data_IF_184528713723
#
_entry.id   IF_184528713723
#
_cell.length_a   1.000
_cell.length_b   1.000
_cell.length_c   1.000
_cell.angle_alpha   90.00
_cell.angle_beta   90.00
_cell.angle_gamma   90.00
#
_symmetry.space_group_name_H-M   'P 1'
#
loop_
_entity.id
_entity.type
_entity.pdbx_description
1 polymer ?
#
# COMPACT_ATOMS: atom_id res chain seq x y z
N UNK A 1 36.27 -17.69 -19.99
CA UNK A 1 35.24 -17.81 -20.30
C UNK A 1 34.58 -17.09 -19.16
N UNK A 2 33.68 -17.06 -18.64
CA UNK A 2 32.61 -16.12 -17.45
C UNK A 2 31.84 -17.19 -16.50
N UNK A 3 32.43 -18.22 -17.06
CA UNK A 3 31.54 -19.61 -16.02
C UNK A 3 32.30 -19.27 -14.38
N UNK A 4 33.48 -18.60 -14.21
CA UNK A 4 33.66 -18.64 -12.75
C UNK A 4 33.38 -17.07 -12.02
N UNK A 5 32.51 -16.28 -12.84
CA UNK A 5 32.47 -14.58 -12.60
C UNK A 5 31.21 -14.71 -11.16
N UNK A 6 31.41 -13.97 -10.51
CA UNK A 6 30.75 -14.34 -9.04
C UNK A 6 29.37 -14.03 -9.42
N UNK A 7 29.00 -13.14 -10.43
CA UNK A 7 27.37 -12.77 -10.69
C UNK A 7 26.79 -14.26 -11.36
N UNK A 8 27.60 -14.66 -12.00
CA UNK A 8 26.74 -16.42 -12.42
C UNK A 8 27.11 -17.49 -11.44
N UNK A 9 27.84 -17.39 -10.62
CA UNK A 9 27.94 -17.95 -9.34
C UNK A 9 26.51 -17.54 -8.97
N UNK A 10 26.66 -16.63 -8.48
CA UNK A 10 25.38 -15.98 -7.76
C UNK A 10 23.85 -16.33 -8.31
N UNK A 11 24.24 -15.98 -9.35
CA UNK A 11 22.81 -16.27 -10.33
C UNK A 11 22.30 -17.88 -10.38
N UNK A 12 23.24 -18.66 -10.35
CA UNK A 12 22.71 -20.12 -10.05
C UNK A 12 22.66 -20.62 -8.85
N UNK A 13 23.08 -20.01 -7.90
CA UNK A 13 22.83 -20.54 -5.89
C UNK A 13 21.58 -19.87 -6.06
N UNK A 14 21.36 -18.36 -6.84
CA UNK A 14 19.36 -18.24 -6.42
C UNK A 14 18.32 -19.07 -7.18
N UNK A 15 18.81 -19.82 -8.46
CA UNK A 15 17.85 -19.99 -9.19
C UNK A 15 17.53 -21.85 -8.31
N UNK A 16 18.77 -22.38 -7.63
CA UNK A 16 18.98 -23.42 -6.66
C UNK A 16 18.04 -23.35 -6.07
N UNK A 17 18.52 -22.07 -5.09
CA UNK A 17 17.59 -21.60 -3.57
C UNK A 17 16.16 -21.71 -3.69
N UNK A 18 15.94 -21.17 -5.10
CA UNK A 18 14.19 -20.85 -5.03
C UNK A 18 13.86 -21.75 -6.03
N UNK A 19 13.67 -23.11 -5.57
CA UNK A 19 13.21 -24.29 -6.39
C UNK A 19 12.25 -24.32 -5.07
N UNK A 20 11.07 -24.74 -5.34
CA UNK A 20 9.74 -24.96 -4.20
C UNK A 20 10.29 -26.75 -4.22
N UNK A 21 9.06 -27.06 -3.03
CA UNK A 21 9.05 -28.85 -2.89
C UNK A 21 7.97 -29.31 -4.11
N UNK A 22 7.68 -28.45 -5.04
CA UNK A 22 7.14 -29.40 -5.72
C UNK A 22 7.67 -29.27 -7.20
N UNK A 23 8.99 -28.55 -7.15
CA UNK A 23 10.06 -28.58 -8.30
C UNK A 23 9.63 -27.35 -9.32
N UNK A 24 8.92 -26.07 -9.00
CA UNK A 24 8.59 -25.52 -9.91
C UNK A 24 9.34 -24.13 -9.53
N UNK A 25 9.37 -23.03 -9.65
CA UNK A 25 9.89 -21.33 -9.99
C UNK A 25 8.81 -20.58 -9.14
N UNK A 26 9.03 -19.92 -8.19
CA UNK A 26 7.64 -18.83 -8.04
C UNK A 26 8.31 -17.57 -8.93
N UNK A 27 6.76 -16.56 -9.48
CA UNK A 27 7.35 -15.33 -10.18
C UNK A 27 8.13 -14.55 -9.32
N UNK A 28 7.88 -14.41 -8.00
CA UNK A 28 8.56 -13.28 -7.03
C UNK A 28 8.80 -14.48 -5.94
N UNK A 29 9.51 -14.08 -5.00
CA UNK A 29 10.50 -14.57 -4.12
C UNK A 29 10.74 -13.78 -2.53
N UNK A 30 10.21 -12.16 -3.16
CA UNK A 30 10.87 -11.40 -2.13
C UNK A 30 10.23 -9.75 -2.33
N UNK A 31 8.98 -10.23 -1.63
CA UNK A 31 8.50 -8.84 -0.70
C UNK A 31 9.15 -8.01 0.25
N UNK A 32 10.10 -8.23 0.97
CA UNK A 32 10.51 -7.55 2.18
C UNK A 32 10.24 -5.80 2.33
N UNK A 33 10.44 -5.31 1.47
CA UNK A 33 10.08 -3.86 1.87
C UNK A 33 8.43 -3.94 1.89
N UNK A 34 7.65 -4.13 0.57
CA UNK A 34 6.36 -3.95 1.23
C UNK A 34 6.01 -4.80 2.66
N UNK A 35 5.99 -5.85 2.83
CA UNK A 35 5.75 -6.29 3.47
C UNK A 35 5.90 -5.69 5.08
N UNK A 36 7.10 -5.54 4.92
CA UNK A 36 7.52 -5.24 6.37
C UNK A 36 6.67 -3.45 6.66
N UNK A 37 6.45 -2.86 5.30
CA UNK A 37 5.90 -1.58 5.85
C UNK A 37 4.30 -1.91 6.01
N UNK A 38 3.90 -2.74 5.16
CA UNK A 38 2.58 -3.19 5.59
C UNK A 38 2.09 -3.47 7.25
N UNK A 39 3.22 -4.23 7.60
CA UNK A 39 3.21 -4.94 8.88
C UNK A 39 3.47 -4.11 9.96
N UNK A 40 4.35 -2.99 9.98
CA UNK A 40 4.13 -1.69 11.10
C UNK A 40 3.48 -1.04 10.75
N UNK A 41 2.46 -0.67 9.91
CA UNK A 41 1.33 0.10 9.87
C UNK A 41 0.19 -0.39 10.64
N UNK A 42 -0.10 -2.27 10.12
CA UNK A 42 -0.51 -2.96 10.89
C UNK A 42 -0.42 -2.88 12.46
N UNK A 43 0.46 -3.21 12.56
CA UNK A 43 0.86 -3.35 14.38
C UNK A 43 0.99 -1.99 15.58
N UNK A 44 0.83 -0.92 14.41
CA UNK A 44 0.82 0.32 15.33
C UNK A 44 2.01 0.56 16.00
N UNK A 45 1.35 0.64 17.76
CA UNK A 45 2.03 0.88 19.13
C UNK A 45 2.22 -0.54 19.28
N UNK A 46 1.53 -1.96 18.86
CA UNK A 46 1.40 -3.25 19.27
C UNK A 46 2.93 -3.56 19.41
N UNK A 47 4.13 -3.36 18.31
CA UNK A 47 5.39 -3.05 18.33
C UNK A 47 6.40 -3.28 19.16
N UNK A 48 7.08 -3.78 19.55
CA UNK A 48 7.90 -4.20 20.54
C UNK A 48 8.98 -3.18 20.45
N UNK A 49 8.79 -2.81 21.70
CA UNK A 49 10.36 -1.53 21.84
C UNK A 49 11.40 -1.40 21.25
N UNK A 50 11.60 -2.94 21.20
CA UNK A 50 13.28 -3.44 21.20
C UNK A 50 13.85 -3.36 19.07
N UNK A 51 12.57 -3.73 18.73
CA UNK A 51 12.30 -4.05 17.51
C UNK A 51 12.18 -2.76 16.41
N UNK A 52 11.56 -1.31 17.07
CA UNK A 52 11.21 -0.16 16.44
C UNK A 52 12.65 0.44 15.63
N UNK A 53 13.93 0.64 16.21
CA UNK A 53 15.05 1.02 15.59
C UNK A 53 15.61 -0.09 14.67
N UNK A 54 15.72 -1.15 14.79
CA UNK A 54 15.81 -2.03 13.89
C UNK A 54 15.55 -1.84 12.78
N UNK A 55 14.19 -1.95 12.47
CA UNK A 55 13.00 -1.80 11.66
C UNK A 55 13.04 -0.47 11.10
N UNK A 56 13.07 0.56 11.43
CA UNK A 56 14.02 1.93 10.81
C UNK A 56 14.80 1.79 10.21
N UNK A 57 16.07 1.50 10.84
CA UNK A 57 17.33 1.22 10.20
C UNK A 57 17.01 0.87 8.65
N UNK A 58 16.58 -0.50 8.62
CA UNK A 58 16.58 -1.31 8.18
C UNK A 58 15.70 -0.77 6.64
N UNK A 59 14.03 -0.04 7.19
CA UNK A 59 13.94 1.02 5.83
C UNK A 59 14.56 2.13 5.63
N UNK A 60 15.24 2.55 6.19
CA UNK A 60 16.16 4.18 6.06
C UNK A 60 16.94 3.40 4.95
N UNK A 61 17.33 2.26 4.80
CA UNK A 61 18.92 1.48 4.01
C UNK A 61 18.23 1.46 2.98
N UNK A 62 16.54 0.90 2.47
CA UNK A 62 15.69 0.95 1.48
C UNK A 62 15.71 2.08 0.46
N UNK A 63 15.79 2.95 1.28
CA UNK A 63 15.41 3.96 0.11
C UNK A 63 17.18 4.65 -0.79
N UNK A 64 16.48 4.46 -1.92
CA UNK A 64 17.57 4.83 -3.15
C UNK A 64 17.80 6.33 -2.98
N UNK A 65 19.32 6.00 -2.81
CA UNK A 65 19.87 7.47 -2.19
C UNK A 65 20.97 7.90 -3.71
N UNK A 66 20.65 7.10 -5.21
CA UNK A 66 21.20 7.35 -6.44
C UNK A 66 20.14 7.26 -7.57
N UNK A 67 20.80 7.69 -8.33
CA UNK A 67 19.38 7.31 -9.73
C UNK A 67 19.58 6.05 -10.16
N UNK A 68 18.68 5.55 -10.27
CA UNK A 68 18.59 3.73 -10.67
C UNK A 68 19.01 3.70 -11.89
N UNK A 69 19.59 2.71 -12.04
CA UNK A 69 20.64 1.88 -12.84
C UNK A 69 20.09 1.73 -14.33
N UNK A 70 18.70 1.10 -14.09
CA UNK A 70 17.95 0.66 -15.15
C UNK A 70 16.58 1.98 -15.66
N UNK A 71 16.15 2.01 -14.67
CA UNK A 71 15.15 2.90 -14.78
C UNK A 71 14.82 4.44 -15.66
N UNK A 72 16.26 4.69 -14.55
CA UNK A 72 16.65 6.32 -14.45
C UNK A 72 15.63 6.65 -13.42
N UNK A 73 15.17 6.57 -13.16
CA UNK A 73 14.49 7.08 -11.65
C UNK A 73 15.10 7.58 -10.97
N UNK A 74 14.68 9.04 -10.38
CA UNK A 74 15.58 9.21 -9.26
C UNK A 74 15.44 9.31 -8.15
N UNK A 75 16.72 9.77 -6.84
CA UNK A 75 16.77 9.22 -5.64
C UNK A 75 15.42 9.40 -4.69
N UNK A 76 14.90 8.96 -3.98
CA UNK A 76 14.13 9.32 -2.93
C UNK A 76 13.05 8.31 -2.75
N UNK A 77 12.72 7.57 -3.37
CA UNK A 77 11.79 6.55 -3.93
C UNK A 77 12.23 4.86 -2.73
N UNK A 78 11.10 3.82 -2.66
CA UNK A 78 11.35 2.48 -2.02
C UNK A 78 10.61 1.84 -2.87
N UNK A 79 11.36 0.67 -3.00
CA UNK A 79 10.97 -0.86 -4.00
C UNK A 79 10.21 -1.91 -3.28
N UNK A 80 9.58 -2.36 -3.75
CA UNK A 80 9.21 -3.99 -3.10
C UNK A 80 10.26 -4.26 -2.63
N UNK A 81 11.55 -4.71 -2.86
CA UNK A 81 12.46 -5.72 -2.37
C UNK A 81 13.40 -4.83 -1.81
N UNK A 82 14.23 -5.72 -1.25
CA UNK A 82 15.64 -5.10 -0.97
C UNK A 82 16.74 -5.46 -2.18
N UNK A 83 16.12 -6.65 -3.15
CA UNK A 83 16.94 -7.07 -3.97
C UNK A 83 17.55 -6.11 -5.01
N UNK A 84 18.37 -6.52 -5.62
CA UNK A 84 19.16 -5.84 -6.94
C UNK A 84 18.19 -5.41 -7.89
N UNK A 85 17.10 -5.60 -7.63
CA UNK A 85 15.69 -6.25 -9.13
C UNK A 85 15.22 -5.06 -9.20
N UNK A 86 14.54 -4.58 -7.62
CA UNK A 86 13.50 -3.62 -7.19
C UNK A 86 14.00 -1.94 -8.05
N UNK A 87 12.66 -1.81 -8.35
CA UNK A 87 12.33 -0.37 -8.89
C UNK A 87 11.75 0.66 -7.93
N UNK A 88 12.16 1.55 -7.69
CA UNK A 88 11.26 2.31 -6.79
C UNK A 88 9.88 3.06 -7.59
N UNK A 89 9.20 2.47 -6.42
CA UNK A 89 7.37 3.28 -6.80
C UNK A 89 6.64 3.57 -6.21
N UNK A 90 5.39 3.74 -6.51
CA UNK A 90 4.55 4.66 -6.10
C UNK A 90 3.48 4.29 -5.29
N UNK A 91 3.65 3.10 -4.53
CA UNK A 91 2.97 1.98 -3.72
C UNK A 91 4.00 2.21 -2.61
N UNK A 92 5.59 1.24 -2.64
CA UNK A 92 6.06 1.22 -1.42
C UNK A 92 6.63 2.66 -1.32
N UNK A 93 7.13 3.28 -1.99
CA UNK A 93 7.18 4.74 -1.47
C UNK A 93 6.27 5.64 -0.02
N UNK A 94 4.80 5.34 -0.51
CA UNK A 94 3.89 6.27 0.50
C UNK A 94 3.85 5.04 1.77
N UNK A 95 3.81 3.72 1.10
CA UNK A 95 4.39 2.79 2.34
C UNK A 95 5.50 2.74 3.32
N UNK A 96 6.52 2.88 2.86
CA UNK A 96 7.61 3.07 3.83
C UNK A 96 7.68 4.61 4.30
N UNK A 97 7.11 5.87 3.84
CA UNK A 97 6.98 7.16 4.73
C UNK A 97 6.04 7.03 5.54
N UNK A 98 5.11 6.18 5.48
CA UNK A 98 3.84 5.75 6.42
C UNK A 98 4.48 5.41 8.12
N UNK A 99 4.84 4.33 7.33
CA UNK A 99 5.56 3.54 8.65
C UNK A 99 6.72 3.69 9.21
N UNK A 100 7.90 4.49 8.24
CA UNK A 100 8.69 5.12 9.08
C UNK A 100 8.32 6.59 10.19
N UNK A 101 7.08 7.23 9.67
CA UNK A 101 6.73 8.14 10.63
C UNK A 101 5.87 7.44 11.42
N UNK A 102 5.29 6.58 11.84
CA UNK A 102 4.82 5.71 12.87
C UNK A 102 6.08 5.07 13.65
N UNK A 103 6.96 5.14 13.20
CA UNK A 103 8.45 4.30 14.11
C UNK A 103 8.92 5.57 14.81
N UNK A 104 8.95 7.03 14.02
CA UNK A 104 9.55 8.34 14.39
C UNK A 104 9.86 8.65 15.82
N UNK A 105 8.78 8.68 16.50
CA UNK A 105 8.46 9.26 18.10
C UNK A 105 9.51 8.41 19.05
N UNK A 106 9.55 7.13 18.66
CA UNK A 106 10.04 5.70 19.61
C UNK A 106 11.47 5.58 18.98
N UNK A 107 12.19 6.28 17.85
CA UNK A 107 13.31 6.14 17.71
C UNK A 107 14.17 7.25 18.23
N UNK A 108 15.49 7.01 18.29
CA UNK A 108 16.46 7.84 18.51
C UNK A 108 16.59 9.40 17.81
N UNK A 109 16.87 10.44 18.53
CA UNK A 109 16.88 11.52 18.11
C UNK A 109 18.03 11.23 17.21
N UNK A 110 18.99 10.64 16.50
CA UNK A 110 19.88 10.55 15.45
C UNK A 110 18.85 9.44 14.51
N UNK A 111 17.79 8.93 14.37
CA UNK A 111 17.29 7.75 13.59
C UNK A 111 16.31 8.78 13.23
N UNK A 112 15.49 10.09 14.77
CA UNK A 112 14.75 10.48 13.82
C UNK A 112 15.15 11.53 12.84
N UNK A 113 16.24 12.05 13.13
CA UNK A 113 16.80 13.14 11.72
C UNK A 113 17.28 12.38 10.35
N UNK A 114 17.28 11.36 10.62
CA UNK A 114 18.00 10.13 9.48
C UNK A 114 16.24 9.89 8.66
N UNK A 115 14.69 9.94 9.75
CA UNK A 115 13.76 9.71 8.65
C UNK A 115 13.24 11.09 8.49
N UNK A 116 13.51 12.10 9.16
CA UNK A 116 12.91 13.46 8.55
C UNK A 116 13.81 13.31 7.12
N UNK A 117 14.69 13.05 7.35
CA UNK A 117 15.68 13.45 5.97
C UNK A 117 14.75 12.25 4.89
N UNK A 118 14.60 11.51 5.07
CA UNK A 118 14.45 10.15 4.36
C UNK A 118 13.03 10.62 3.70
N UNK A 119 12.00 11.34 4.77
CA UNK A 119 10.85 11.56 4.69
C UNK A 119 10.76 12.85 3.22
N UNK A 120 11.41 13.24 3.68
CA UNK A 120 11.72 14.73 2.89
C UNK A 120 11.97 14.38 0.83
N UNK A 121 12.85 13.57 1.43
CA UNK A 121 13.59 12.91 0.25
C UNK A 121 12.15 11.94 -0.96
N UNK A 122 11.45 11.26 0.00
CA UNK A 122 10.36 10.58 -0.65
C UNK A 122 8.88 11.40 -1.22
N UNK A 123 8.83 12.58 0.08
CA UNK A 123 7.93 13.93 -0.44
C UNK A 123 8.22 14.19 -1.94
N UNK A 124 9.30 14.88 -2.00
CA UNK A 124 9.87 15.44 -3.31
C UNK A 124 9.87 14.52 -4.47
N UNK A 125 10.33 12.74 -4.35
CA UNK A 125 10.11 12.30 -5.20
C UNK A 125 8.70 11.44 -5.64
N UNK A 126 7.78 11.70 -5.04
CA UNK A 126 5.88 11.40 -5.17
C UNK A 126 5.63 12.73 -5.71
N UNK A 127 5.96 14.07 -5.25
CA UNK A 127 5.56 14.95 -5.99
C UNK A 127 6.05 15.02 -7.52
N UNK A 128 7.61 14.79 -7.64
CA UNK A 128 7.81 15.17 -8.86
C UNK A 128 7.31 13.80 -9.95
N UNK A 129 6.62 12.78 -9.51
CA UNK A 129 6.11 11.56 -9.97
C UNK A 129 4.60 11.84 -10.57
N UNK A 130 3.82 12.92 -10.00
CA UNK A 130 2.21 13.24 -10.06
C UNK A 130 2.08 13.33 -11.56
N UNK A 131 0.94 12.31 -12.18
CA UNK A 131 0.58 12.53 -13.48
C UNK A 131 0.06 14.12 -14.14
N UNK A 132 -0.09 14.35 -15.02
CA UNK A 132 -1.23 15.63 -15.22
C UNK A 132 -2.39 15.84 -15.02
N UNK A 133 -3.43 14.08 -14.87
CA UNK A 133 -4.43 13.84 -14.70
C UNK A 133 -5.25 14.08 -13.17
N UNK A 134 -3.40 14.16 -12.16
CA UNK A 134 -3.94 14.57 -10.86
C UNK A 134 -3.31 13.14 -9.96
N UNK A 135 -3.90 12.37 -11.11
CA UNK A 135 -3.31 10.53 -9.91
C UNK A 135 -1.92 10.37 -10.01
N UNK A 136 -1.08 9.14 -9.30
CA UNK A 136 -0.31 8.34 -9.61
C UNK A 136 -0.02 7.12 -10.55
N UNK A 137 1.14 7.15 -11.32
CA UNK A 137 1.73 5.63 -11.67
C UNK A 137 2.06 4.84 -11.00
N UNK A 138 2.36 4.18 -11.13
CA UNK A 138 2.60 2.75 -10.59
C UNK A 138 4.33 2.85 -9.81
N UNK A 139 4.87 3.02 -11.39
CA UNK A 139 6.14 3.06 -11.08
C UNK A 139 6.85 4.78 -11.44
N UNK A 140 7.95 4.82 -11.72
CA UNK A 140 8.73 5.99 -12.24
C UNK A 140 8.17 6.16 -14.18
N UNK A 141 8.05 6.89 -14.10
CA UNK A 141 7.48 7.43 -15.98
C UNK A 141 8.46 6.83 -16.79
N UNK A 142 8.12 6.46 -17.84
CA UNK A 142 8.90 6.04 -18.90
C UNK A 142 8.56 5.08 -19.43
N UNK A 143 7.58 3.90 -19.31
CA UNK A 143 7.28 2.93 -19.79
C UNK A 143 6.37 2.64 -20.82
N UNK A 144 6.03 3.77 -21.40
CA UNK A 144 5.31 4.15 -22.65
C UNK A 144 4.20 3.77 -22.54
N UNK A 145 3.30 2.90 -23.71
CA UNK A 145 2.16 1.95 -23.70
C UNK A 145 2.09 0.92 -22.69
N UNK A 146 2.83 0.83 -22.24
CA UNK A 146 2.67 -0.13 -20.47
C UNK A 146 1.26 0.69 -19.27
N UNK A 147 0.75 0.02 -18.79
CA UNK A 147 -0.24 0.74 -18.14
C UNK A 147 0.69 0.97 -16.75
N UNK A 148 1.79 1.00 -16.67
CA UNK A 148 2.72 1.34 -14.89
C UNK A 148 2.69 2.95 -15.34
N UNK A 149 2.96 3.46 -16.47
CA UNK A 149 2.18 4.99 -16.61
C UNK A 149 1.45 5.90 -15.81
N UNK A 150 -0.01 4.81 -16.11
CA UNK A 150 -1.27 5.15 -16.10
C UNK A 150 -1.56 5.48 -14.34
N UNK A 151 -2.09 6.95 -14.22
CA UNK A 151 -2.71 6.91 -13.13
C UNK A 151 -3.71 5.19 -12.31
N UNK A 152 -3.49 5.32 -10.99
CA UNK A 152 -4.38 4.16 -10.51
C UNK A 152 -5.02 4.86 -9.00
N UNK A 153 -6.02 3.90 -8.98
CA UNK A 153 -6.55 5.20 -7.88
C UNK A 153 -6.10 4.25 -6.36
N UNK A 154 -5.72 3.24 -6.58
CA UNK A 154 -5.21 2.65 -5.04
C UNK A 154 -4.13 3.41 -4.66
N UNK A 155 -3.36 3.86 -5.64
CA UNK A 155 -1.75 4.00 -5.68
C UNK A 155 -2.08 5.83 -5.27
N UNK A 156 -2.74 6.13 -5.99
CA UNK A 156 -3.66 7.93 -5.62
C UNK A 156 -4.00 8.24 -4.44
N UNK A 157 -4.85 7.17 -3.86
CA UNK A 157 -4.95 7.45 -2.59
C UNK A 157 -4.31 6.79 -1.31
N UNK A 158 -2.97 5.96 -1.98
CA UNK A 158 -1.99 5.78 -0.74
C UNK A 158 -0.89 6.92 -0.73
N UNK A 159 -0.51 7.36 -1.98
CA UNK A 159 -0.03 8.61 -1.57
C UNK A 159 -0.18 9.76 -1.19
N UNK A 160 -1.84 10.25 -1.44
CA UNK A 160 -2.72 11.27 -0.85
C UNK A 160 -2.13 10.70 0.49
N UNK A 161 -2.22 9.88 1.52
CA UNK A 161 -2.18 9.43 2.73
C UNK A 161 -1.05 9.45 2.91
N UNK A 162 0.13 9.43 2.66
CA UNK A 162 1.57 9.41 3.25
C UNK A 162 1.70 10.87 3.12
N UNK A 163 1.13 12.05 1.77
CA UNK A 163 1.54 13.26 1.91
C UNK A 163 0.71 13.89 2.90
N UNK A 164 -0.40 13.63 3.26
CA UNK A 164 -1.38 14.61 3.94
C UNK A 164 -0.69 13.73 5.64
N UNK A 165 -0.18 12.83 5.92
CA UNK A 165 0.51 11.95 6.99
C UNK A 165 1.91 12.79 7.65
N UNK A 166 2.81 13.46 6.55
CA UNK A 166 3.50 13.78 6.44
C UNK A 166 3.76 15.40 6.48
N UNK A 167 2.13 16.48 6.25
CA UNK A 167 2.24 17.83 6.50
C UNK A 167 2.11 17.66 7.88
N UNK A 168 1.24 16.86 8.90
CA UNK A 168 0.52 16.76 10.05
C UNK A 168 1.39 16.29 11.13
N UNK A 169 2.73 15.70 10.45
CA UNK A 169 3.96 14.93 11.13
C UNK A 169 5.16 16.11 11.59
N UNK A 170 5.33 16.69 10.63
CA UNK A 170 6.27 17.24 9.96
C UNK A 170 7.16 17.98 11.13
N UNK A 171 7.97 18.09 12.20
CA UNK A 171 8.55 18.60 13.01
C UNK A 171 8.36 20.42 12.51
N UNK A 172 7.90 21.64 13.79
CA UNK A 172 7.70 22.64 13.02
C UNK A 172 9.60 23.06 13.66
N UNK A 173 10.62 23.25 13.01
CA UNK A 173 11.93 23.38 12.49
C UNK A 173 12.44 24.47 12.75
N UNK A 174 12.59 25.33 13.85
CA UNK A 174 12.75 26.94 14.17
C UNK A 174 14.11 26.83 12.99
N UNK A 175 14.01 27.91 11.73
CA UNK A 175 15.20 28.44 10.96
C UNK A 175 15.07 27.61 9.66
N UNK A 176 14.29 26.72 9.27
CA UNK A 176 13.77 25.92 8.15
C UNK A 176 11.90 25.97 8.08
N UNK A 177 11.25 27.19 8.71
CA UNK A 177 9.73 26.95 8.49
C UNK A 177 9.58 27.48 6.91
N UNK A 178 10.36 28.35 6.52
CA UNK A 178 9.80 28.89 5.37
C UNK A 178 10.13 27.42 4.19
N UNK A 179 10.83 26.92 4.09
CA UNK A 179 10.99 25.99 3.17
C UNK A 179 10.32 24.57 3.46
N UNK A 180 9.57 24.27 4.60
CA UNK A 180 8.62 23.15 4.94
C UNK A 180 7.31 23.59 4.66
N UNK A 181 6.96 25.20 5.35
CA UNK A 181 5.64 25.60 4.57
C UNK A 181 5.08 25.62 3.33
N UNK A 182 6.23 25.78 2.41
CA UNK A 182 6.36 26.30 0.98
C UNK A 182 6.19 24.15 0.44
N UNK A 183 6.90 23.86 1.04
CA UNK A 183 6.44 21.93 0.81
C UNK A 183 5.21 21.32 0.83
N UNK A 184 5.16 21.65 2.41
CA UNK A 184 3.00 21.70 2.62
C UNK A 184 2.51 22.07 1.83
N UNK A 185 2.90 23.04 1.08
CA UNK A 185 1.89 23.90 0.11
C UNK A 185 1.94 22.93 -1.31
N UNK A 186 2.79 23.05 -1.52
CA UNK A 186 2.88 22.24 -2.82
C UNK A 186 2.47 20.23 -2.72
N UNK A 187 2.38 19.87 -1.31
CA UNK A 187 1.69 18.62 -1.15
C UNK A 187 0.27 18.82 -1.09
N UNK A 188 -0.50 20.44 -0.26
CA UNK A 188 -2.06 20.34 -0.39
C UNK A 188 -1.78 20.70 -1.67
N UNK A 189 -1.49 21.02 -2.78
CA UNK A 189 -1.48 20.86 -4.07
C UNK A 189 -1.79 19.36 -4.87
N UNK A 190 -1.33 19.19 -4.54
CA UNK A 190 -1.17 17.94 -4.91
C UNK A 190 -1.91 16.64 -4.59
N UNK A 191 -2.36 16.86 -3.19
CA UNK A 191 -3.42 16.26 -2.92
C UNK A 191 -4.91 16.64 -3.67
N UNK A 192 -5.06 17.90 -3.32
CA UNK A 192 -5.96 17.89 -4.04
C UNK A 192 -6.32 17.78 -5.47
N UNK A 193 -5.40 17.68 -6.20
CA UNK A 193 -5.57 17.11 -7.45
C UNK A 193 -5.98 15.80 -7.99
N UNK A 194 -5.20 15.15 -6.90
CA UNK A 194 -5.34 13.63 -6.56
C UNK A 194 -6.87 13.22 -6.16
N UNK A 195 -7.15 13.70 -5.55
CA UNK A 195 -9.22 13.79 -4.90
C UNK A 195 -9.68 14.44 -6.10
N UNK A 196 -9.43 15.26 -7.42
CA UNK A 196 -9.93 15.33 -8.25
C UNK A 196 -10.19 13.89 -9.48
N UNK A 197 -8.72 13.58 -9.12
CA UNK A 197 -8.57 12.03 -10.44
C UNK A 197 -9.43 11.21 -9.63
N UNK A 198 -9.63 10.64 -8.31
CA UNK A 198 -10.64 9.68 -7.98
C UNK A 198 -12.04 9.76 -7.91
N UNK A 199 -12.56 11.43 -8.27
CA UNK A 199 -13.56 12.10 -8.25
C UNK A 199 -14.15 11.53 -9.43
N UNK A 200 -13.15 11.86 -10.55
CA UNK A 200 -13.56 11.56 -12.01
C UNK A 200 -13.50 10.32 -11.77
N UNK A 201 -12.77 8.96 -11.82
CA UNK A 201 -12.84 7.72 -12.04
C UNK A 201 -13.67 6.81 -11.16
N UNK A 202 -14.16 7.38 -9.95
CA UNK A 202 -15.15 6.69 -9.60
C UNK A 202 -16.21 6.03 -10.40
N UNK A 203 -16.54 4.91 -10.23
CA UNK A 203 -17.99 4.47 -11.36
C UNK A 203 -19.23 4.59 -10.86
N UNK A 204 -20.23 4.56 -12.01
CA UNK A 204 -21.29 5.14 -11.19
C UNK A 204 -21.74 4.47 -10.12
N UNK A 205 -22.04 2.90 -9.94
CA UNK A 205 -21.82 2.63 -8.66
C UNK A 205 -21.36 2.65 -7.41
N UNK A 206 -20.72 3.86 -7.46
CA UNK A 206 -19.71 4.75 -6.44
C UNK A 206 -18.72 3.52 -6.17
N UNK A 207 -17.63 2.50 -6.64
CA UNK A 207 -17.03 1.57 -6.13
C UNK A 207 -15.57 2.47 -7.01
N UNK A 208 -14.55 2.23 -6.70
CA UNK A 208 -13.17 2.28 -7.73
C UNK A 208 -12.77 0.80 -8.15
N UNK A 209 -11.89 1.18 -8.94
CA UNK A 209 -10.91 -0.18 -9.33
C UNK A 209 -9.41 0.22 -8.84
N UNK A 210 -8.77 -0.52 -8.61
CA UNK A 210 -7.16 -0.64 -8.48
C UNK A 210 -6.86 -1.00 -9.78
N UNK A 211 -5.71 -0.44 -10.54
CA UNK A 211 -4.30 -0.60 -11.37
C UNK A 211 -4.34 -2.59 -11.25
N UNK A 212 -3.86 -3.06 -10.14
CA UNK A 212 -2.73 -3.80 -9.95
C UNK A 212 -3.29 -5.45 -9.25
N UNK A 213 -4.10 -4.55 -8.40
CA UNK A 213 -4.26 -5.52 -7.53
C UNK A 213 -6.38 -6.68 -8.18
N UNK A 214 -5.94 -7.17 -8.85
CA UNK A 214 -7.19 -7.72 -8.95
C UNK A 214 -7.90 -8.91 -8.57
N UNK A 215 -9.31 -9.91 -8.89
CA UNK A 215 -9.29 -11.17 -8.22
C UNK A 215 -9.99 -11.42 -9.19
N UNK A 216 -9.51 -13.17 -9.19
CA UNK A 216 -9.51 -13.96 -10.28
C UNK A 216 -10.60 -14.89 -10.62
N UNK A 217 -11.46 -14.27 -9.55
CA UNK A 217 -12.72 -14.94 -9.82
C UNK A 217 -13.84 -13.81 -9.48
N UNK A 218 -13.68 -12.64 -9.85
CA UNK A 218 -14.20 -11.32 -10.50
C UNK A 218 -14.39 -11.49 -11.51
N UNK A 219 -15.65 -11.28 -12.39
CA UNK A 219 -15.26 -11.04 -13.90
C UNK A 219 -14.60 -9.68 -14.45
N UNK A 220 -13.82 -10.10 -15.61
CA UNK A 220 -12.62 -9.22 -16.01
C UNK A 220 -11.63 -9.33 -15.13
N UNK A 221 -11.27 -9.87 -14.07
CA UNK A 221 -10.39 -10.25 -12.70
C UNK A 221 -10.19 -8.90 -11.99
N UNK A 222 -11.39 -7.99 -11.94
CA UNK A 222 -11.47 -6.85 -11.29
C UNK A 222 -11.29 -6.65 -9.89
N UNK A 223 -11.10 -6.17 -9.06
CA UNK A 223 -11.35 -6.10 -7.16
C UNK A 223 -11.60 -5.11 -7.18
N UNK A 224 -12.96 -4.49 -6.88
CA UNK A 224 -13.46 -3.00 -6.93
C UNK A 224 -13.66 -2.96 -5.12
N UNK A 225 -13.77 -4.12 -4.21
CA UNK A 225 -13.40 -4.23 -2.95
C UNK A 225 -12.23 -3.52 -2.20
N UNK A 226 -11.11 -4.24 -3.16
CA UNK A 226 -9.82 -3.26 -2.50
C UNK A 226 -9.85 -2.06 -3.09
N UNK A 227 -9.94 -1.62 -4.17
CA UNK A 227 -9.92 -0.19 -5.12
C UNK A 227 -10.73 0.68 -4.14
N UNK A 228 -11.70 0.32 -3.67
CA UNK A 228 -12.90 1.09 -2.40
C UNK A 228 -12.19 1.04 -1.60
N UNK A 229 -11.87 0.15 -0.78
CA UNK A 229 -11.27 0.77 0.26
C UNK A 229 -10.01 1.01 0.37
N UNK A 230 -9.16 0.88 -0.49
CA UNK A 230 -7.96 1.78 -0.39
C UNK A 230 -8.52 3.45 -0.95
N UNK A 231 -9.13 3.44 -1.59
CA UNK A 231 -9.67 5.02 -1.82
C UNK A 231 -10.26 5.64 -0.54
N UNK A 232 -11.06 4.82 -0.14
CA UNK A 232 -11.79 5.83 1.34
C UNK A 232 -10.80 5.81 2.63
N UNK A 233 -9.79 5.01 2.60
CA UNK A 233 -8.99 5.23 3.75
C UNK A 233 -8.26 6.66 3.56
N UNK A 234 -7.83 7.26 2.20
CA UNK A 234 -7.44 8.79 1.83
C UNK A 234 -8.39 9.38 1.99
N UNK A 235 -9.90 9.39 1.73
CA UNK A 235 -11.13 10.09 2.63
C UNK A 235 -10.66 10.46 3.45
N UNK A 236 -10.85 9.23 4.50
CA UNK A 236 -10.41 9.23 6.08
C UNK A 236 -9.86 10.18 6.43
N UNK A 237 -8.58 9.78 6.03
CA UNK A 237 -7.06 9.95 6.49
C UNK A 237 -7.13 11.52 6.60
N UNK A 238 -7.89 12.26 5.46
CA UNK A 238 -7.54 13.79 5.21
C UNK A 238 -8.66 14.16 5.53
N UNK A 239 -9.81 13.48 6.52
CA UNK A 239 -11.10 14.16 6.72
C UNK A 239 -12.17 14.75 6.18
N UNK A 240 -12.33 13.93 4.84
CA UNK A 240 -13.14 13.83 4.33
C UNK A 240 -14.53 13.30 3.19
N UNK A 241 -14.61 12.07 4.70
CA UNK A 241 -15.82 11.16 4.55
C UNK A 241 -17.21 11.84 3.86
N UNK A 242 -17.58 13.01 4.50
CA UNK A 242 -18.63 14.15 4.00
C UNK A 242 -19.03 14.15 2.65
N UNK A 243 -18.05 13.95 1.97
CA UNK A 243 -18.01 14.20 0.34
C UNK A 243 -18.66 13.18 -0.30
N UNK A 244 -19.85 13.69 -1.52
CA UNK A 244 -20.42 12.69 -1.81
C UNK A 244 -19.82 11.63 -2.48
N UNK A 245 -18.94 12.05 -3.02
CA UNK A 245 -17.80 10.28 -3.77
C UNK A 245 -17.49 9.19 -2.52
N UNK A 246 -16.96 9.45 -1.18
CA UNK A 246 -16.77 9.02 -0.37
C UNK A 246 -17.82 8.25 0.53
N UNK A 247 -19.24 9.29 0.39
CA UNK A 247 -20.27 8.59 0.73
C UNK A 247 -20.69 7.34 -0.32
N UNK A 248 -21.06 7.22 -1.18
CA UNK A 248 -21.54 6.57 -2.24
C UNK A 248 -20.65 5.37 -2.20
N UNK A 249 -18.97 5.59 -1.92
CA UNK A 249 -17.85 4.68 -1.84
C UNK A 249 -18.33 3.55 -0.23
N UNK A 250 -18.57 4.17 0.84
CA UNK A 250 -18.95 3.71 1.39
C UNK A 250 -20.62 2.80 1.78
N UNK A 251 -21.57 3.51 1.01
CA UNK A 251 -22.52 2.64 0.46
C UNK A 251 -22.62 1.48 -0.20
N UNK A 252 -21.70 2.10 -1.41
CA UNK A 252 -21.47 0.52 -2.23
C UNK A 252 -20.66 -0.61 -1.20
N UNK A 253 -19.45 -0.55 -0.49
CA UNK A 253 -19.06 -1.36 0.16
C UNK A 253 -20.39 -1.90 1.29
N UNK A 254 -20.75 -1.26 1.98
CA UNK A 254 -22.46 -1.87 2.78
C UNK A 254 -23.38 -2.95 1.80
N UNK A 255 -23.31 -2.15 0.63
CA UNK A 255 -24.22 -3.17 -0.43
C UNK A 255 -23.91 -4.47 -0.93
N UNK A 256 -22.34 -4.48 -1.37
CA UNK A 256 -21.66 -5.54 -1.49
C UNK A 256 -21.41 -6.31 -0.38
N UNK A 257 -21.30 -6.36 0.92
CA UNK A 257 -21.73 -7.43 1.82
C UNK A 257 -22.09 -8.72 1.49
N UNK A 258 -21.46 -10.15 1.42
CA UNK A 258 -22.21 -11.24 0.98
C UNK A 258 -23.05 -11.86 2.60
N UNK A 259 -24.07 -12.76 1.96
CA UNK A 259 -24.76 -13.20 2.87
C UNK A 259 -24.00 -14.23 4.38
N UNK A 260 -22.89 -14.61 4.01
CA UNK A 260 -22.11 -14.69 5.04
C UNK A 260 -21.64 -13.73 6.10
N UNK A 261 -21.54 -12.85 5.62
CA UNK A 261 -21.07 -11.30 6.20
C UNK A 261 -19.94 -10.76 5.74
N UNK A 262 -19.60 -11.85 5.06
CA UNK A 262 -17.85 -11.54 5.10
C UNK A 262 -17.65 -10.52 3.35
N UNK A 263 -16.90 -10.29 2.99
CA UNK A 263 -17.17 -9.67 1.32
C UNK A 263 -15.80 -10.30 0.59
N UNK A 264 -16.07 -10.49 -1.33
CA UNK A 264 -15.33 -10.89 -1.45
C UNK A 264 -14.91 -9.51 -2.13
N UNK A 265 -13.65 -9.77 -3.70
CA UNK A 265 -13.28 -9.00 -4.68
C UNK A 265 -14.50 -8.08 -5.18
N UNK A 266 -15.63 -8.52 -5.49
CA UNK A 266 -16.81 -7.70 -5.83
C UNK A 266 -18.16 -8.94 -5.74
N UNK A 267 -19.10 -8.26 -6.01
CA UNK A 267 -20.71 -8.84 -6.22
C UNK A 267 -20.56 -10.10 -6.38
N UNK A 268 -21.16 -11.03 -5.45
CA UNK A 268 -21.21 -12.36 -6.03
C UNK A 268 -19.93 -13.58 -5.68
N UNK A 269 -19.04 -12.63 -5.78
CA UNK A 269 -17.56 -13.60 -5.33
C UNK A 269 -17.85 -14.19 -3.62
N UNK A 270 -17.04 -15.42 -4.02
CA UNK A 270 -17.10 -15.94 -2.36
C UNK A 270 -16.07 -14.63 -1.20
N UNK A 271 -16.17 -14.87 -0.32
CA UNK A 271 -15.50 -13.86 0.65
C UNK A 271 -14.56 -14.23 0.60
N UNK A 272 -13.41 -13.50 1.37
CA UNK A 272 -12.11 -13.88 1.54
C UNK A 272 -11.61 -13.33 2.86
N UNK A 273 -10.47 -13.35 3.18
CA UNK A 273 -10.01 -12.61 4.45
C UNK A 273 -9.75 -11.28 4.28
N UNK A 274 -8.87 -10.83 3.14
CA UNK A 274 -8.27 -10.13 2.80
C UNK A 274 -9.28 -8.46 2.34
N UNK A 275 -10.03 -9.33 1.24
CA UNK A 275 -11.28 -8.21 0.94
C UNK A 275 -12.34 -7.86 2.32
N UNK A 276 -12.85 -9.08 2.81
CA UNK A 276 -13.50 -8.73 4.30
C UNK A 276 -12.30 -8.05 5.18
N UNK A 277 -11.49 -7.84 5.64
CA UNK A 277 -10.40 -7.24 6.56
C UNK A 277 -10.37 -5.86 5.77
N UNK A 278 -10.29 -5.57 4.89
CA UNK A 278 -10.23 -4.07 4.28
C UNK A 278 -11.19 -3.59 4.00
N UNK A 279 -12.65 -4.06 3.81
CA UNK A 279 -13.91 -3.12 3.89
C UNK A 279 -14.61 -3.12 5.26
N UNK A 280 -14.05 -4.62 6.24
CA UNK A 280 -14.18 -3.98 7.86
C UNK A 280 -13.81 -2.75 8.28
N UNK A 281 -12.60 -2.60 7.91
CA UNK A 281 -11.32 -1.53 8.52
C UNK A 281 -11.90 -0.20 7.90
N UNK A 282 -12.28 -0.31 7.08
CA UNK A 282 -13.06 1.27 6.87
C UNK A 282 -14.50 1.76 7.48
N UNK A 283 -15.13 0.46 7.12
CA UNK A 283 -16.45 0.89 7.89
C UNK A 283 -16.62 1.27 9.17
N UNK A 284 -15.72 -0.01 10.41
CA UNK A 284 -15.49 0.66 11.22
C UNK A 284 -14.82 1.88 11.82
N UNK A 285 -13.69 2.29 11.40
CA UNK A 285 -13.31 3.53 11.32
C UNK A 285 -13.63 4.89 10.40
N UNK A 286 -14.79 4.39 9.68
CA UNK A 286 -15.63 5.67 9.30
C UNK A 286 -17.17 6.03 10.56
N UNK A 287 -16.76 5.04 11.37
CA UNK A 287 -18.45 5.28 12.70
C UNK A 287 -19.47 4.99 11.44
N UNK A 288 -19.12 3.68 10.73
CA UNK A 288 -20.49 3.05 10.44
C UNK A 288 -21.59 2.35 11.51
N UNK A 289 -22.51 1.69 11.68
CA UNK A 289 -23.10 1.09 12.47
C UNK A 289 -24.33 0.88 12.15
N UNK A 290 -24.65 -0.95 12.16
CA UNK A 290 -25.22 -1.48 12.09
C UNK A 290 -25.00 -3.40 12.57
N UNK A 291 -26.08 -4.01 12.01
CA UNK A 291 -25.77 -5.66 12.55
C UNK A 291 -25.26 -6.29 11.35
N UNK A 292 -24.44 -5.77 9.91
CA UNK A 292 -24.13 -5.81 9.07
C UNK A 292 -22.50 -6.01 9.43
N UNK A 293 -21.56 -4.90 10.56
CA UNK A 293 -20.35 -5.04 10.91
C UNK A 293 -20.00 -5.86 11.76
N UNK A 294 -21.28 -6.19 12.74
CA UNK A 294 -21.25 -7.37 13.67
C UNK A 294 -21.14 -9.34 12.98
N UNK A 295 -21.48 -9.35 11.59
CA UNK A 295 -21.61 -10.10 10.75
C UNK A 295 -19.88 -10.32 10.29
N UNK A 296 -19.63 -8.93 9.57
CA UNK A 296 -18.20 -9.46 9.50
C UNK A 296 -17.31 -9.49 9.94
N UNK A 297 -17.58 -8.75 11.36
CA UNK A 297 -16.49 -9.17 12.45
C UNK A 297 -16.30 -10.48 12.78
N UNK A 298 -17.64 -11.04 12.75
CA UNK A 298 -17.83 -12.24 13.35
C UNK A 298 -17.53 -13.44 12.40
N UNK A 299 -17.67 -13.17 11.27
CA UNK A 299 -16.49 -14.03 9.88
C UNK A 299 -15.32 -13.85 9.74
N UNK A 300 -14.84 -13.05 10.01
CA UNK A 300 -13.30 -12.61 10.10
C UNK A 300 -12.67 -13.69 11.37
N UNK A 301 -13.62 -13.14 12.80
CA UNK A 301 -13.14 -14.29 13.97
C UNK A 301 -13.26 -15.41 13.47
N UNK A 302 -14.22 -16.03 13.07
CA UNK A 302 -13.99 -17.52 12.50
C UNK A 302 -13.07 -17.84 11.63
N UNK A 303 -12.77 -16.90 10.74
CA UNK A 303 -11.78 -16.99 9.53
C UNK A 303 -10.17 -17.47 10.64
N UNK A 304 -10.03 -16.99 11.47
CA UNK A 304 -8.92 -16.63 12.69
C UNK A 304 -9.27 -18.30 13.59
N UNK A 305 -9.95 -18.49 14.13
CA UNK A 305 -10.01 -19.45 14.90
C UNK A 305 -10.28 -21.24 14.51
N UNK A 306 -10.51 -20.94 12.37
CA UNK A 306 -10.35 -22.45 11.91
C UNK A 306 -9.49 -22.27 11.10
N UNK A 307 -8.47 -21.39 11.62
CA UNK A 307 -7.13 -20.96 10.33
C UNK A 307 -6.90 -20.88 9.49
N UNK A 308 -8.48 -20.12 8.63
CA UNK A 308 -8.61 -19.68 7.50
C UNK A 308 -7.70 -18.52 7.26
N UNK A 309 -7.22 -17.92 8.13
CA UNK A 309 -6.49 -16.95 8.39
C UNK A 309 -5.07 -17.35 7.56
N UNK A 310 -4.73 -18.41 7.23
CA UNK A 310 -3.52 -18.64 6.76
C UNK A 310 -3.71 -19.34 5.49
N UNK A 311 -5.15 -19.12 4.44
CA UNK A 311 -4.81 -19.50 3.29
C UNK A 311 -5.19 -17.95 2.47
N UNK A 312 -3.81 -18.05 2.05
CA UNK A 312 -3.69 -16.41 1.34
C UNK A 312 -4.54 -16.47 -0.07
N UNK A 313 -4.98 -15.12 -0.13
CA UNK A 313 -5.92 -15.44 -2.06
C UNK A 313 -5.08 -14.71 -3.10
N UNK A 314 -4.80 -15.22 -4.27
CA UNK A 314 -4.26 -14.74 -5.41
C UNK A 314 -4.20 -13.14 -5.32
N UNK A 315 -3.07 -12.73 -5.54
CA UNK A 315 -2.97 -11.32 -5.54
C UNK A 315 -1.98 -11.37 -6.69
N UNK A 316 -2.42 -9.81 -7.72
CA UNK A 316 -1.29 -9.58 -8.69
C UNK A 316 -1.85 -8.96 -9.94
N UNK A 317 -1.52 -8.87 -10.71
CA UNK A 317 -1.56 -7.74 -12.36
C UNK A 317 -3.04 -9.03 -13.00
N UNK A 318 -4.03 -8.03 -12.52
CA UNK A 318 -5.67 -8.66 -13.40
C UNK A 318 -4.65 -8.13 -14.45
N UNK A 319 -4.35 -7.39 -15.26
CA UNK A 319 -4.43 -6.71 -16.16
C UNK A 319 -2.94 -7.63 -17.28
N UNK A 320 -2.83 -8.20 -16.43
CA UNK A 320 -1.01 -9.18 -17.34
C UNK A 320 -1.57 -10.54 -17.01
N UNK A 321 -2.72 -11.02 -15.75
CA UNK A 321 -2.96 -12.23 -15.62
C UNK A 321 -1.51 -12.99 -14.63
N UNK A 322 -0.89 -12.51 -14.21
CA UNK A 322 0.06 -12.99 -13.01
C UNK A 322 -0.36 -12.46 -12.04
N UNK A 323 -0.84 -14.13 -11.49
CA UNK A 323 -1.12 -14.07 -9.84
C UNK A 323 0.05 -15.17 -9.00
N UNK A 324 0.07 -14.26 -7.71
CA UNK A 324 1.02 -14.80 -6.76
C UNK A 324 -0.24 -14.71 -5.09
N UNK A 325 0.75 -15.46 -4.19
CA UNK A 325 0.46 -15.62 -2.92
C UNK A 325 1.17 -14.94 -2.07
N UNK A 326 0.52 -14.37 -1.08
CA UNK A 326 1.73 -13.54 0.03
C UNK A 326 0.54 -14.19 1.88
N UNK A 327 1.45 -15.26 2.38
CA UNK A 327 1.22 -15.64 3.40
C UNK A 327 0.38 -14.40 4.99
N UNK A 328 1.58 -13.52 4.49
CA UNK A 328 1.40 -12.56 5.20
C UNK A 328 0.13 -11.62 5.46
N UNK A 329 -0.17 -11.39 3.60
CA UNK A 329 -1.24 -10.05 3.92
C UNK A 329 -2.56 -10.71 4.53
N UNK A 330 -3.05 -11.87 4.29
CA UNK A 330 -4.36 -11.93 5.55
C UNK A 330 -4.17 -12.00 6.57
N UNK A 331 -2.86 -12.26 7.16
CA UNK A 331 -2.51 -11.73 8.78
C UNK A 331 -2.52 -10.35 8.94
N UNK A 332 -1.68 -9.57 8.15
CA UNK A 332 -1.80 -8.41 7.87
C UNK A 332 -2.78 -7.17 7.91
N UNK A 333 -3.91 -7.85 7.13
CA UNK A 333 -4.83 -6.85 6.88
C UNK A 333 -5.88 -7.13 8.11
N UNK A 334 -6.02 -8.51 8.49
CA UNK A 334 -6.47 -9.02 9.87
C UNK A 334 -6.33 -7.85 11.25
N UNK A 335 -5.03 -7.76 11.34
CA UNK A 335 -4.07 -6.92 12.44
C UNK A 335 -4.82 -5.89 12.31
N UNK A 336 -4.72 -5.49 11.29
CA UNK A 336 -5.17 -3.79 10.65
C UNK A 336 -6.51 -3.64 11.20
N UNK A 337 -7.15 -4.86 11.12
CA UNK A 337 -8.84 -4.45 10.70
C UNK A 337 -9.39 -4.77 12.51
N UNK A 338 -8.64 -5.66 13.26
CA UNK A 338 -8.83 -6.12 14.83
C UNK A 338 -8.68 -4.64 15.44
N UNK A 339 -7.38 -3.89 15.31
CA UNK A 339 -6.73 -3.08 15.76
C UNK A 339 -8.03 -1.68 15.68
N UNK A 340 -8.20 -1.43 14.39
CA UNK A 340 -10.01 -0.60 14.17
C UNK A 340 -10.85 -0.80 14.98
N UNK A 341 -10.77 -2.12 15.41
CA UNK A 341 -12.36 -2.45 16.20
C UNK A 341 -12.43 -1.65 17.82
N UNK A 342 -11.30 -2.13 18.64
CA UNK A 342 -10.77 -1.79 20.01
C UNK A 342 -11.11 -0.09 20.07
#
# INVERSE_FOLDING_TARGET
GLLDHPVLQKGINFLIDSVRDDGSWPIDTNLATWVTTLSVNALEDSLPQEQVEPIADWLLNQQYKTVHPYTNADPGGWAWTDLSGGVPDADDTPGAMLALTNLRERCSEETQFRIDTALTNGVKWLLDLQNNDGGWPTFCKGWGTLPFDRSSNDITAHVIRALEYWINNSPDADGIEHELKFRARLCESAIEKGFRHLKKSQRSNGSWLPLWFGNQRVPDDENPTYGTAKVLAAYRDCGRLTDQEAQRGLDWLEANQNADGGWGGGSETDSSVEETALALEILLSCGRCGSHLGLGINWLMNAVESGDLRKPQPIGFYFAKLWYYDDLYPVIFTVSTLHSAC
#
